data_IF_672648619392
#
_entry.id   IF_672648619392
#
_cell.length_a   1.000
_cell.length_b   1.000
_cell.length_c   1.000
_cell.angle_alpha   90.00
_cell.angle_beta   90.00
_cell.angle_gamma   90.00
#
_symmetry.space_group_name_H-M   'P 1'
#
loop_
_entity.id
_entity.type
_entity.pdbx_description
1 polymer ?
#
# COMPACT_ATOMS: atom_id res chain seq x y z
N UNK A 1 1.85 11.63 26.61
CA UNK A 1 1.83 10.65 25.35
C UNK A 1 0.85 10.51 24.86
N UNK A 2 0.72 11.50 23.16
CA UNK A 2 -0.31 11.09 22.65
C UNK A 2 -0.19 9.52 22.26
N UNK A 3 -1.55 8.95 22.23
CA UNK A 3 -1.72 7.54 22.25
C UNK A 3 -2.34 7.24 20.34
N UNK A 4 -1.59 6.46 19.85
CA UNK A 4 -1.30 6.87 18.52
C UNK A 4 -2.44 5.27 18.20
N UNK A 5 -3.31 5.39 17.53
CA UNK A 5 -4.55 4.34 16.84
C UNK A 5 -3.33 3.49 16.24
N UNK A 6 -3.92 2.18 16.34
CA UNK A 6 -3.63 0.99 14.87
C UNK A 6 -3.22 1.26 13.47
N UNK A 7 -4.18 2.19 12.91
CA UNK A 7 -4.87 3.18 11.94
C UNK A 7 -3.52 4.00 11.48
N UNK A 8 -3.64 4.80 12.27
CA UNK A 8 -2.10 5.84 12.70
C UNK A 8 -1.17 5.01 12.20
N UNK A 9 -0.65 3.72 13.26
CA UNK A 9 0.41 3.31 13.22
C UNK A 9 0.67 2.85 11.60
N UNK A 10 -0.06 1.70 10.96
CA UNK A 10 -0.10 1.49 9.46
C UNK A 10 -0.11 2.36 8.74
N UNK A 11 -0.70 3.82 8.75
CA UNK A 11 -0.21 5.06 7.47
C UNK A 11 1.13 5.55 8.03
N UNK A 12 1.64 5.53 9.07
CA UNK A 12 2.70 5.82 9.41
C UNK A 12 4.28 5.27 8.67
N UNK A 13 3.88 3.46 9.01
CA UNK A 13 4.96 2.48 8.40
C UNK A 13 4.69 2.69 6.74
N UNK A 14 3.52 3.01 6.31
CA UNK A 14 3.57 2.63 4.63
C UNK A 14 4.00 4.38 4.61
N UNK A 15 3.95 5.49 5.15
CA UNK A 15 4.44 6.64 4.76
C UNK A 15 6.43 6.55 4.32
N UNK A 16 6.78 5.55 5.78
CA UNK A 16 8.39 5.48 5.84
C UNK A 16 8.88 4.67 4.37
N UNK A 17 7.81 3.69 4.33
CA UNK A 17 8.10 2.44 2.99
C UNK A 17 8.40 3.28 1.74
N UNK A 18 7.40 4.53 1.55
CA UNK A 18 7.53 5.26 0.37
C UNK A 18 8.79 6.09 -0.10
N UNK A 19 9.35 6.31 1.02
CA UNK A 19 10.72 6.92 1.07
C UNK A 19 11.77 6.18 0.44
N UNK A 20 11.76 4.59 0.53
CA UNK A 20 12.95 4.14 -0.06
C UNK A 20 12.61 3.72 -1.06
N UNK A 21 11.35 3.84 -1.75
CA UNK A 21 10.83 3.16 -3.62
C UNK A 21 11.83 4.08 -4.19
N UNK A 22 12.03 5.48 -4.11
CA UNK A 22 13.00 6.22 -5.24
C UNK A 22 14.75 5.74 -5.13
N UNK A 23 14.98 5.24 -3.99
CA UNK A 23 16.42 4.47 -4.00
C UNK A 23 16.32 3.27 -4.67
N UNK A 24 15.51 2.48 -4.11
CA UNK A 24 15.80 0.89 -4.60
C UNK A 24 15.25 1.25 -6.25
N UNK A 25 14.62 2.12 -6.91
CA UNK A 25 14.76 2.19 -8.30
C UNK A 25 15.82 3.04 -9.02
N UNK A 26 16.91 3.53 -8.27
CA UNK A 26 17.96 4.31 -8.79
C UNK A 26 18.83 3.42 -8.39
N UNK A 27 19.25 2.09 -7.58
CA UNK A 27 19.69 0.79 -7.50
C UNK A 27 19.57 -0.15 -8.22
N UNK A 28 18.25 -0.04 -9.05
CA UNK A 28 18.09 -1.25 -10.18
C UNK A 28 16.85 -1.91 -9.51
N UNK A 29 16.73 -2.14 -8.79
CA UNK A 29 16.45 -3.00 -7.66
C UNK A 29 14.17 -3.26 -8.49
N UNK A 30 13.86 -3.44 -8.97
CA UNK A 30 12.72 -3.22 -9.18
C UNK A 30 12.15 -4.26 -9.05
N UNK A 31 12.34 -5.65 -8.47
CA UNK A 31 11.71 -6.87 -7.43
C UNK A 31 11.37 -6.27 -6.00
N UNK A 32 12.37 -5.16 -5.65
CA UNK A 32 12.52 -4.50 -4.27
C UNK A 32 11.66 -3.72 -4.29
N UNK A 33 11.32 -3.13 -5.40
CA UNK A 33 10.69 -1.45 -5.49
C UNK A 33 8.93 -2.15 -5.59
N UNK A 34 8.55 -3.40 -5.99
CA UNK A 34 7.24 -3.95 -6.05
C UNK A 34 6.93 -4.96 -4.60
N UNK A 35 7.57 -5.13 -4.31
CA UNK A 35 7.78 -5.77 -2.59
C UNK A 35 7.65 -4.87 -1.89
N UNK A 36 8.40 -3.54 -1.62
CA UNK A 36 8.12 -2.76 -0.47
C UNK A 36 6.81 -1.77 -1.14
N UNK A 37 6.34 -1.64 -2.27
CA UNK A 37 5.40 -1.12 -2.38
C UNK A 37 3.94 -1.65 -2.30
N UNK A 38 4.27 -2.94 -2.16
CA UNK A 38 3.21 -4.29 -2.02
C UNK A 38 2.27 -4.15 -0.86
N UNK A 39 4.08 -3.91 0.29
CA UNK A 39 3.78 -3.94 1.52
C UNK A 39 3.25 -2.26 1.76
N UNK A 40 3.41 -1.47 1.76
CA UNK A 40 3.02 0.07 1.51
C UNK A 40 1.75 -0.04 1.54
N UNK A 41 1.24 -0.89 0.50
CA UNK A 41 -0.59 -0.61 -0.09
C UNK A 41 -1.29 -1.49 0.71
N UNK A 42 -0.64 -2.57 1.26
CA UNK A 42 -1.16 -3.76 2.09
C UNK A 42 -1.74 -2.74 3.34
N UNK A 43 -0.67 -1.99 4.51
CA UNK A 43 -0.60 -1.81 5.60
C UNK A 43 -1.57 -0.43 5.50
N UNK A 44 -1.59 0.50 4.07
CA UNK A 44 -2.53 1.57 3.81
C UNK A 44 -3.85 1.13 4.27
N UNK A 45 -4.43 0.32 2.97
CA UNK A 45 -5.34 -0.35 3.01
C UNK A 45 -6.30 -0.62 4.43
N UNK A 46 -5.67 -1.67 4.98
CA UNK A 46 -5.84 -2.25 5.99
C UNK A 46 -6.04 -1.26 7.39
N UNK A 47 -4.79 -0.20 7.27
CA UNK A 47 -5.04 0.74 8.08
C UNK A 47 -6.24 1.75 7.89
N UNK A 48 -6.87 2.26 6.62
CA UNK A 48 -7.84 2.69 6.17
C UNK A 48 -9.36 1.92 6.70
N UNK A 49 -9.24 0.04 6.82
CA UNK A 49 -10.31 -0.31 7.01
C UNK A 49 -10.41 -0.31 8.58
N UNK A 50 -9.28 -0.40 8.96
CA UNK A 50 -9.64 0.35 10.91
C UNK A 50 -9.91 1.66 11.49
N UNK A 51 -9.93 2.43 10.27
CA UNK A 51 -10.41 3.77 10.84
C UNK A 51 -11.44 3.77 10.67
N UNK A 52 -12.47 2.97 9.29
CA UNK A 52 -14.05 2.72 9.60
C UNK A 52 -14.24 2.08 10.43
N UNK A 53 -13.83 1.54 11.31
CA UNK A 53 -14.33 0.49 12.32
C UNK A 53 -14.02 -1.14 11.69
N UNK A 54 -13.81 -1.56 10.64
CA UNK A 54 -13.23 -2.94 10.32
C UNK A 54 -12.45 -3.64 10.53
N UNK A 55 -12.19 -4.53 11.55
CA UNK A 55 -11.24 -5.31 11.41
C UNK A 55 -10.80 -5.86 10.09
N UNK A 56 -9.44 -5.79 9.85
CA UNK A 56 -9.23 -6.74 8.14
C UNK A 56 -8.54 -8.11 8.34
N UNK A 57 -9.05 -9.09 7.65
CA UNK A 57 -8.48 -10.40 8.01
C UNK A 57 -6.83 -10.63 7.58
N UNK A 58 -6.38 -11.59 8.40
CA UNK A 58 -5.44 -11.82 8.11
C UNK A 58 -4.65 -12.54 6.74
N UNK A 59 -5.28 -11.71 5.63
CA UNK A 59 -4.42 -11.92 4.62
C UNK A 59 -4.39 -10.51 3.56
N UNK A 60 -3.65 -10.69 2.85
CA UNK A 60 -2.59 -10.06 2.07
C UNK A 60 -3.50 -9.08 1.17
N UNK A 61 -4.82 -9.28 0.39
CA UNK A 61 -5.54 -8.60 -0.48
C UNK A 61 -6.95 -8.10 0.25
N UNK A 62 -6.98 -6.96 0.45
CA UNK A 62 -8.36 -6.62 1.25
C UNK A 62 -8.87 -5.39 0.62
N UNK A 63 -8.57 -5.49 -0.68
CA UNK A 63 -9.14 -4.64 -2.00
C UNK A 63 -10.69 -4.73 -1.80
N UNK A 64 -11.41 -6.16 -1.90
CA UNK A 64 -12.84 -6.59 -2.01
C UNK A 64 -13.33 -5.53 -0.65
N UNK A 65 -12.80 -5.58 0.62
CA UNK A 65 -13.60 -5.11 1.75
C UNK A 65 -13.68 -3.40 1.01
N UNK A 66 -13.04 -3.29 0.89
CA UNK A 66 -13.00 -1.67 0.23
C UNK A 66 -14.21 -1.30 -0.10
N UNK A 67 -14.61 -2.53 -1.34
CA UNK A 67 -16.05 -2.06 -2.47
C UNK A 67 -17.08 -2.38 -1.64
N UNK A 68 -17.34 -3.47 -0.30
CA UNK A 68 -18.17 -3.91 0.96
C UNK A 68 -18.86 -2.80 1.60
N UNK A 69 -17.19 -2.34 2.16
CA UNK A 69 -17.75 -0.56 3.11
C UNK A 69 -17.65 0.82 2.31
N UNK A 70 -17.58 0.34 1.18
CA UNK A 70 -17.29 1.97 0.53
C UNK A 70 -17.60 3.22 0.85
N UNK A 71 -19.30 2.74 1.17
CA UNK A 71 -20.13 4.34 1.77
C UNK A 71 -19.40 4.41 3.44
N UNK A 72 -18.87 4.24 4.26
CA UNK A 72 -18.16 4.28 5.22
C UNK A 72 -16.54 5.01 5.27
N UNK A 73 -16.22 5.05 4.16
CA UNK A 73 -14.91 6.15 3.85
C UNK A 73 -15.41 7.23 3.45
N UNK A 74 -15.09 7.93 3.50
CA UNK A 74 -14.82 9.95 3.01
C UNK A 74 -15.14 9.69 1.69
N UNK A 75 -16.06 10.78 1.17
CA UNK A 75 -16.24 11.10 -0.44
C UNK A 75 -15.24 11.33 -0.84
N UNK A 76 -14.04 12.07 -0.74
CA UNK A 76 -12.79 11.81 -1.68
C UNK A 76 -12.62 10.58 -2.19
N UNK A 77 -12.46 9.65 -0.62
CA UNK A 77 -11.94 8.52 -0.99
C UNK A 77 -12.97 7.36 -1.76
N UNK A 78 -14.11 7.67 -1.56
CA UNK A 78 -15.57 6.62 -2.37
C UNK A 78 -14.78 6.54 -3.72
N UNK A 79 -14.71 7.92 -4.62
CA UNK A 79 -14.46 7.95 -5.89
C UNK A 79 -13.39 6.96 -6.04
N UNK A 80 -12.71 6.49 -5.43
CA UNK A 80 -11.10 5.85 -5.58
C UNK A 80 -11.47 4.29 -5.60
N UNK A 81 -11.99 3.87 -5.16
CA UNK A 81 -12.20 2.31 -4.41
C UNK A 81 -12.13 1.04 -5.48
N UNK A 82 -12.73 1.33 -6.75
CA UNK A 82 -12.07 0.37 -7.66
C UNK A 82 -10.91 0.39 -7.55
N UNK A 83 -10.01 1.69 -8.08
CA UNK A 83 -9.13 1.93 -8.48
C UNK A 83 -7.91 1.08 -7.04
N UNK A 84 -8.18 1.55 -6.35
CA UNK A 84 -8.03 1.18 -4.67
C UNK A 84 -7.65 -0.57 -4.70
N UNK A 85 -8.93 -1.38 -5.16
CA UNK A 85 -9.18 -2.46 -5.08
C UNK A 85 -8.22 -3.17 -5.96
N UNK A 86 -8.14 -2.54 -7.39
CA UNK A 86 -7.24 -2.75 -8.67
C UNK A 86 -5.63 -3.05 -8.19
N UNK A 87 -5.45 -1.97 -7.71
CA UNK A 87 -3.87 -1.57 -7.18
C UNK A 87 -3.90 -2.65 -6.14
N UNK A 88 -4.71 -3.41 -5.33
CA UNK A 88 -4.50 -4.52 -4.07
C UNK A 88 -3.91 -5.51 -5.12
N UNK A 89 -5.26 -5.87 -5.84
CA UNK A 89 -5.14 -7.12 -6.20
C UNK A 89 -3.78 -7.72 -7.55
N UNK A 90 -3.55 -6.53 -7.71
CA UNK A 90 -2.05 -6.29 -8.77
C UNK A 90 -1.05 -6.82 -8.00
N UNK A 91 -1.09 -6.01 -7.10
CA UNK A 91 0.46 -5.75 -6.12
C UNK A 91 0.10 -7.28 -5.22
N UNK A 92 -0.53 -8.13 -4.88
CA UNK A 92 -0.54 -8.69 -4.05
C UNK A 92 -0.52 -10.19 -5.03
N UNK A 93 -0.88 -10.29 -6.78
CA UNK A 93 -0.11 -11.18 -7.14
C UNK A 93 1.30 -11.07 -7.60
N UNK A 94 2.17 -9.99 -7.31
CA UNK A 94 3.37 -10.18 -7.50
C UNK A 94 4.25 -10.21 -6.45
N UNK A 95 3.19 -10.40 -5.41
CA UNK A 95 4.51 -10.34 -3.71
C UNK A 95 5.27 -11.45 -3.98
N UNK A 96 5.10 -12.90 -4.04
CA UNK A 96 5.45 -13.82 -3.63
C UNK A 96 6.65 -14.34 -5.24
N UNK A 97 5.98 -13.98 -6.31
CA UNK A 97 7.05 -13.55 -7.64
C UNK A 97 8.60 -12.54 -6.91
N UNK A 98 7.87 -11.72 -6.57
CA UNK A 98 8.87 -10.25 -6.22
C UNK A 98 10.29 -10.90 -5.21
N UNK A 99 9.77 -11.60 -4.46
CA UNK A 99 11.10 -11.57 -3.10
C UNK A 99 11.46 -13.25 -3.46
N UNK A 100 11.10 -14.55 -3.94
CA UNK A 100 11.34 -15.70 -4.06
C UNK A 100 12.09 -16.00 -5.49
N UNK A 101 10.86 -15.57 -6.34
CA UNK A 101 10.56 -16.32 -7.97
C UNK A 101 10.57 -17.37 -7.88
N UNK A 102 10.17 -17.95 -9.10
CA UNK A 102 10.29 -19.54 -9.35
C UNK A 102 11.41 -19.97 -10.18
N UNK A 103 11.07 -21.65 -10.51
CA UNK A 103 11.75 -22.38 -11.46
C UNK A 103 12.36 -21.40 -12.85
N UNK A 104 11.56 -20.83 -13.27
CA UNK A 104 11.81 -20.04 -14.77
C UNK A 104 11.49 -18.57 -14.78
N UNK A 105 11.29 -18.42 -13.27
CA UNK A 105 11.45 -16.87 -13.12
C UNK A 105 12.67 -16.03 -11.84
N UNK A 106 13.08 -15.54 -12.07
CA UNK A 106 14.36 -14.72 -11.75
C UNK A 106 13.59 -13.59 -11.32
N UNK A 107 13.31 -12.96 -10.34
CA UNK A 107 13.13 -11.92 -9.78
C UNK A 107 13.68 -10.27 -10.07
N UNK A 108 14.76 -10.82 -10.41
CA UNK A 108 16.24 -9.38 -10.57
C UNK A 108 16.22 -9.52 -12.31
N UNK A 109 15.14 -10.70 -12.71
CA UNK A 109 15.72 -10.65 -14.48
C UNK A 109 14.40 -9.97 -14.70
N UNK A 110 13.30 -10.17 -14.19
CA UNK A 110 11.94 -10.38 -15.02
C UNK A 110 11.16 -8.90 -15.04
N UNK A 111 11.62 -8.06 -13.53
CA UNK A 111 10.79 -7.07 -13.27
C UNK A 111 11.40 -5.55 -14.29
N UNK A 112 11.11 -5.13 -14.84
CA UNK A 112 11.33 -3.46 -16.02
C UNK A 112 11.10 -2.55 -14.45
N UNK A 113 12.04 -1.13 -14.92
CA UNK A 113 11.83 -0.11 -14.99
C UNK A 113 10.41 0.11 -14.97
N UNK A 114 9.73 -0.24 -15.82
CA UNK A 114 8.29 0.66 -16.21
C UNK A 114 7.51 0.13 -15.00
N UNK A 115 7.86 -1.53 -14.06
CA UNK A 115 6.71 -2.25 -13.20
C UNK A 115 7.02 -1.12 -12.21
N UNK A 116 8.27 -1.33 -11.88
CA UNK A 116 8.82 -0.85 -10.25
C UNK A 116 8.09 0.91 -10.82
N UNK A 117 8.30 1.99 -11.40
CA UNK A 117 7.59 3.24 -12.14
C UNK A 117 5.97 3.11 -11.53
N UNK A 118 5.46 2.10 -12.43
CA UNK A 118 4.07 1.66 -11.95
C UNK A 118 3.57 1.50 -10.42
N UNK A 119 4.70 0.75 -9.63
CA UNK A 119 4.20 0.14 -8.44
C UNK A 119 4.33 1.32 -7.66
N UNK A 120 5.94 2.25 -7.60
CA UNK A 120 5.85 3.43 -7.10
C UNK A 120 4.23 4.63 -7.04
N UNK A 121 3.90 4.87 -8.10
CA UNK A 121 2.93 5.62 -8.49
C UNK A 121 1.63 4.78 -8.25
N UNK A 122 1.48 3.73 -7.80
CA UNK A 122 0.14 3.23 -7.29
C UNK A 122 0.23 3.48 -5.22
N UNK A 123 1.32 2.88 -5.14
CA UNK A 123 1.61 2.79 -3.57
C UNK A 123 1.65 4.52 -3.04
N UNK A 124 2.42 5.25 -3.72
CA UNK A 124 1.95 6.93 -3.44
C UNK A 124 0.27 7.46 -4.02
N UNK A 125 -0.15 6.53 -4.69
CA UNK A 125 -1.86 7.45 -5.18
C UNK A 125 -2.51 6.39 -3.44
N UNK A 126 -2.48 5.37 -3.55
CA UNK A 126 -3.03 4.60 -2.18
C UNK A 126 -2.22 5.06 -0.81
N UNK A 127 -1.81 5.73 -0.57
CA UNK A 127 -1.07 6.03 0.67
C UNK A 127 -1.11 7.72 0.78
N UNK A 128 -1.46 8.29 -0.27
CA UNK A 128 -2.44 9.61 -0.36
C UNK A 128 -3.95 9.51 -0.09
N UNK A 129 -4.44 8.31 -0.12
CA UNK A 129 -6.01 7.87 -0.17
C UNK A 129 -6.37 7.86 1.20
N UNK A 130 -5.04 6.71 1.86
CA UNK A 130 -4.69 6.29 2.89
C UNK A 130 -4.80 8.15 3.92
N UNK A 131 -4.00 8.91 3.46
CA UNK A 131 -4.23 9.90 4.73
C UNK A 131 -5.28 11.04 4.08
N UNK A 132 -5.90 10.93 3.29
CA UNK A 132 -7.41 11.57 3.24
C UNK A 132 -8.84 10.75 4.43
N UNK A 133 -8.31 9.60 4.85
CA UNK A 133 -8.69 8.94 5.60
C UNK A 133 -8.24 8.85 7.21
N UNK A 134 -7.02 8.53 7.43
CA UNK A 134 -6.67 8.63 8.78
C UNK A 134 -6.05 9.57 9.42
N UNK A 135 -6.55 10.26 10.42
CA UNK A 135 -6.11 11.74 10.79
C UNK A 135 -4.89 11.58 11.36
N UNK A 136 -3.70 12.22 11.07
CA UNK A 136 -2.44 12.45 11.66
C UNK A 136 -2.34 12.02 13.37
N UNK A 137 -1.96 11.73 14.05
CA UNK A 137 -1.26 11.61 15.21
C UNK A 137 -1.18 13.54 16.15
N UNK A 138 -1.87 13.52 17.05
CA UNK A 138 -1.32 15.23 17.42
C UNK A 138 -0.03 15.17 18.09
N UNK A 139 0.84 15.89 17.65
CA UNK A 139 1.81 16.24 17.83
C UNK A 139 2.89 15.71 17.15
N UNK A 140 2.79 15.35 15.89
CA UNK A 140 3.46 15.20 14.76
C UNK A 140 3.07 16.07 13.17
N UNK A 141 2.56 17.51 13.14
CA UNK A 141 2.75 18.44 12.68
C UNK A 141 3.78 19.52 12.80
N UNK A 142 5.46 19.37 12.18
CA UNK A 142 6.11 19.68 11.94
C UNK A 142 6.57 19.65 10.43
#
# INVERSE_FOLDING_TARGET
>A
MTNITLAQSYLLKADVRLKILPILLEEEAFSDVIREAQEAVELALKGMLRQVGIEPPKVHDVGYLLIEYQSMFPKPVQQHIEQLRDISRWLRKEREFAFYGEVDFIPSLEYSKEDAKRAIQDANFVVKAAKECIPLPEGKGK
#
